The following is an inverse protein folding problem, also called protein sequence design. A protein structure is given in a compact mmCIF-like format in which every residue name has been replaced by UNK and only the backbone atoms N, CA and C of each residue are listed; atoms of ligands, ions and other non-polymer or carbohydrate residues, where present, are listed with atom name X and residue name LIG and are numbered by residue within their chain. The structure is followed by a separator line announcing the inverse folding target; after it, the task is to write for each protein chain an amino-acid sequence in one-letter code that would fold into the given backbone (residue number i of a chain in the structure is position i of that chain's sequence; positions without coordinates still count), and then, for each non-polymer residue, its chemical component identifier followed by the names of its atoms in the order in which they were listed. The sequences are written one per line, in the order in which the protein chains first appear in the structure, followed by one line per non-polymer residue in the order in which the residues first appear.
data_IF_727057297020
#
_entry.id   IF_727057297020
#
_cell.length_a   1.000
_cell.length_b   1.000
_cell.length_c   1.000
_cell.angle_alpha   90.00
_cell.angle_beta   90.00
_cell.angle_gamma   90.00
#
_symmetry.space_group_name_H-M   'P 1'
#
loop_
_entity.id
_entity.type
_entity.pdbx_description
1 polymer ?
#
# COMPACT_ATOMS: atom_id res chain seq x y z
N UNK A 1 9.04 2.42 -35.88
CA UNK A 1 9.16 0.96 -35.59
C UNK A 1 10.13 -0.08 -35.52
N UNK A 2 10.90 -0.02 -34.82
CA UNK A 2 12.05 -0.86 -34.90
C UNK A 2 11.63 -2.52 -34.32
N UNK A 3 11.09 -2.83 -33.53
CA UNK A 3 10.21 -4.35 -33.24
C UNK A 3 10.97 -4.39 -32.21
N UNK A 4 11.17 -3.30 -30.79
CA UNK A 4 11.15 -3.34 -30.15
C UNK A 4 9.90 -3.95 -29.27
N UNK A 5 9.70 -4.98 -28.47
CA UNK A 5 8.83 -5.26 -27.23
C UNK A 5 8.02 -3.94 -26.51
N UNK A 6 8.94 -3.35 -25.97
CA UNK A 6 8.28 -1.62 -24.89
C UNK A 6 8.17 -0.74 -25.97
N UNK A 7 8.08 -0.60 -26.72
CA UNK A 7 7.58 0.22 -27.96
C UNK A 7 6.46 0.24 -28.92
N UNK A 8 6.33 -1.65 -28.52
CA UNK A 8 4.64 -1.87 -29.42
C UNK A 8 3.19 -1.09 -29.14
N UNK A 9 3.54 -0.92 -27.54
CA UNK A 9 2.08 -0.63 -27.47
C UNK A 9 2.05 0.84 -27.50
N UNK A 10 2.82 1.38 -27.51
CA UNK A 10 3.00 3.11 -27.91
C UNK A 10 3.22 3.47 -28.91
N UNK A 11 3.61 2.66 -29.99
CA UNK A 11 3.27 2.54 -31.62
C UNK A 11 2.14 1.97 -32.61
N UNK A 12 1.32 1.10 -31.59
CA UNK A 12 -0.06 1.10 -31.78
C UNK A 12 -1.06 2.42 -31.39
N UNK A 13 -0.82 2.95 -30.32
CA UNK A 13 -1.79 4.24 -29.66
C UNK A 13 -1.60 4.89 -30.63
N UNK A 14 -0.02 5.75 -31.19
CA UNK A 14 0.43 6.49 -32.47
C UNK A 14 -0.53 6.52 -33.42
N UNK A 15 -0.45 5.43 -33.72
CA UNK A 15 -0.88 4.76 -35.18
C UNK A 15 -2.57 5.16 -35.24
N UNK A 16 -3.54 4.75 -34.15
CA UNK A 16 -4.42 4.79 -34.01
C UNK A 16 -5.09 6.37 -33.51
N UNK A 17 -4.07 7.40 -32.80
CA UNK A 17 -4.51 8.46 -32.98
C UNK A 17 -4.19 9.00 -34.17
N UNK A 18 -3.36 8.89 -34.43
CA UNK A 18 -3.09 9.48 -36.10
C UNK A 18 -4.02 9.16 -37.74
N UNK A 19 -4.93 7.89 -37.59
CA UNK A 19 -5.58 6.96 -38.24
C UNK A 19 -7.10 7.93 -37.62
N UNK A 20 -6.71 8.20 -36.51
CA UNK A 20 -8.61 8.76 -35.80
C UNK A 20 -8.65 10.12 -36.31
N UNK A 21 -7.35 10.81 -36.34
CA UNK A 21 -7.14 12.41 -36.80
C UNK A 21 -7.20 12.49 -38.32
N UNK A 22 -6.84 11.77 -38.77
CA UNK A 22 -6.80 12.13 -40.36
C UNK A 22 -7.89 10.94 -41.01
N UNK A 23 -8.84 10.43 -40.50
CA UNK A 23 -9.74 9.41 -41.27
C UNK A 23 -10.12 9.65 -42.63
N UNK A 24 -10.41 10.82 -42.82
CA UNK A 24 -10.56 11.73 -43.93
C UNK A 24 -9.59 11.43 -45.31
N UNK A 25 -8.43 10.89 -45.02
CA UNK A 25 -7.12 10.95 -46.07
C UNK A 25 -6.76 9.46 -45.98
N UNK A 26 -7.26 8.52 -45.52
CA UNK A 26 -7.75 6.94 -45.55
C UNK A 26 -8.71 6.50 -45.46
N UNK A 27 -9.35 6.17 -46.71
CA UNK A 27 -10.56 6.35 -47.38
C UNK A 27 -10.79 4.72 -47.16
N UNK A 28 -9.28 3.79 -47.73
CA UNK A 28 -8.89 2.75 -47.75
C UNK A 28 -8.37 1.96 -46.72
N UNK A 29 -8.94 0.52 -47.13
CA UNK A 29 -7.95 0.07 -45.41
C UNK A 29 -6.38 -0.46 -46.05
N UNK A 30 -6.39 -0.96 -47.51
CA UNK A 30 -5.20 -0.54 -47.77
C UNK A 30 -3.98 0.00 -47.67
N UNK A 31 -4.77 1.40 -47.62
CA UNK A 31 -4.03 2.91 -47.30
C UNK A 31 -3.48 2.68 -45.60
N UNK A 32 -4.00 2.64 -45.18
CA UNK A 32 -3.85 2.45 -43.54
C UNK A 32 -2.87 1.40 -43.44
N UNK A 33 -3.30 0.62 -43.83
CA UNK A 33 -1.81 -0.69 -43.74
C UNK A 33 -0.62 -0.43 -44.30
N UNK A 34 -0.28 0.30 -46.05
CA UNK A 34 0.55 0.47 -46.30
C UNK A 34 1.49 1.67 -45.53
N UNK A 35 0.17 2.36 -44.82
CA UNK A 35 1.09 3.81 -43.92
C UNK A 35 1.79 2.99 -42.35
N UNK A 36 0.82 2.46 -42.14
CA UNK A 36 1.71 1.41 -40.68
C UNK A 36 3.15 0.57 -41.37
N UNK A 37 2.76 -0.13 -42.19
CA UNK A 37 4.03 -0.80 -43.03
C UNK A 37 5.25 0.26 -43.03
N UNK A 38 4.74 1.72 -43.68
CA UNK A 38 5.79 2.55 -43.88
C UNK A 38 6.76 3.12 -42.53
N UNK A 39 6.21 2.75 -41.27
CA UNK A 39 6.82 3.15 -40.10
C UNK A 39 7.83 2.01 -39.54
N UNK A 40 7.72 0.47 -40.59
CA UNK A 40 8.59 -0.38 -39.89
C UNK A 40 10.04 -0.29 -40.69
N UNK A 41 10.45 0.67 -40.60
CA UNK A 41 11.87 0.99 -41.82
C UNK A 41 13.30 0.32 -40.52
N UNK A 42 13.41 -0.20 -39.77
CA UNK A 42 14.60 -0.42 -39.16
C UNK A 42 14.43 -1.84 -38.06
N UNK A 43 15.30 -2.19 -37.76
CA UNK A 43 15.21 -3.82 -37.25
C UNK A 43 14.57 -5.03 -37.51
N UNK A 44 13.89 -5.51 -36.59
CA UNK A 44 13.28 -7.15 -36.46
C UNK A 44 11.92 -6.23 -37.33
N UNK A 45 11.42 -5.17 -37.11
CA UNK A 45 10.04 -4.98 -38.24
C UNK A 45 10.03 -4.81 -39.44
N UNK A 46 11.59 -4.41 -39.70
CA UNK A 46 12.05 -4.45 -41.64
C UNK A 46 11.95 -5.49 -41.85
N UNK A 47 12.57 -6.77 -41.10
CA UNK A 47 12.73 -8.05 -41.50
C UNK A 47 11.63 -8.69 -41.88
N UNK A 48 10.28 -8.18 -40.62
CA UNK A 48 9.09 -9.10 -41.18
C UNK A 48 8.22 -8.09 -41.95
N UNK A 49 8.00 -7.06 -41.54
CA UNK A 49 7.55 -6.09 -43.60
C UNK A 49 7.96 -6.59 -44.49
N UNK A 50 9.42 -6.56 -44.53
CA UNK A 50 9.80 -7.40 -46.04
C UNK A 50 9.42 -9.14 -46.42
N UNK A 51 9.17 -9.42 -45.37
CA UNK A 51 8.42 -11.09 -45.36
C UNK A 51 7.00 -11.02 -45.60
N UNK A 52 6.15 -10.07 -45.61
CA UNK A 52 5.06 -9.83 -45.69
C UNK A 52 4.36 -9.26 -46.80
N UNK A 53 5.80 -8.27 -47.42
CA UNK A 53 5.29 -7.76 -48.82
C UNK A 53 5.80 -8.93 -49.60
N UNK A 54 6.79 -9.65 -49.36
CA UNK A 54 7.19 -10.94 -50.27
C UNK A 54 5.90 -12.02 -49.60
N UNK A 55 5.16 -12.62 -49.05
CA UNK A 55 4.10 -13.26 -49.05
C UNK A 55 3.11 -12.68 -50.09
N UNK A 56 2.40 -11.58 -50.11
CA UNK A 56 1.75 -10.97 -50.54
C UNK A 56 2.28 -11.06 -52.03
N UNK A 57 3.39 -10.84 -52.41
CA UNK A 57 3.84 -11.26 -53.80
C UNK A 57 3.16 -12.89 -54.29
N UNK A 58 3.88 -13.58 -53.41
CA UNK A 58 4.03 -15.34 -53.47
C UNK A 58 2.35 -15.66 -53.67
N UNK A 59 1.74 -15.23 -52.81
CA UNK A 59 0.12 -15.65 -52.05
C UNK A 59 -0.97 -15.12 -53.16
N UNK A 60 -0.60 -13.56 -53.06
CA UNK A 60 -1.72 -12.90 -54.07
C UNK A 60 -2.57 -12.16 -52.68
N UNK A 61 -1.97 -12.48 -51.28
CA UNK A 61 -2.91 -12.39 -50.34
C UNK A 61 -2.03 -12.15 -48.93
N UNK A 62 -2.14 -10.64 -48.51
CA UNK A 62 -1.09 -10.50 -47.00
C UNK A 62 -1.95 -10.97 -46.02
N UNK A 63 -1.36 -11.36 -44.99
CA UNK A 63 -1.66 -12.13 -43.46
C UNK A 63 -3.00 -11.64 -42.46
N UNK A 64 -2.88 -9.73 -43.55
CA UNK A 64 -4.08 -9.28 -42.14
C UNK A 64 -5.03 -8.35 -43.91
N UNK A 65 -6.14 -7.82 -43.47
CA UNK A 65 -7.02 -7.46 -44.50
C UNK A 65 -6.83 -5.97 -44.43
N UNK A 66 -7.24 -5.81 -42.81
CA UNK A 66 -7.50 -4.67 -42.27
C UNK A 66 -6.24 -3.99 -41.31
N UNK A 67 -7.04 -2.92 -40.84
CA UNK A 67 -5.87 -2.07 -39.74
C UNK A 67 -6.08 -2.85 -38.40
N UNK A 68 -6.74 -3.30 -37.92
CA UNK A 68 -7.29 -3.65 -36.51
C UNK A 68 -6.55 -5.12 -36.22
N UNK A 69 -6.57 -6.18 -37.71
CA UNK A 69 -5.75 -7.47 -37.74
C UNK A 69 -4.26 -7.42 -38.11
N UNK A 70 -3.82 -6.18 -38.54
CA UNK A 70 -2.49 -5.64 -38.47
C UNK A 70 -2.06 -5.69 -37.30
N UNK A 71 -2.37 -4.65 -36.44
CA UNK A 71 -2.40 -4.14 -35.13
C UNK A 71 -2.66 -5.38 -34.15
N UNK A 72 -3.27 -6.50 -34.12
CA UNK A 72 -3.31 -7.57 -33.93
C UNK A 72 -1.73 -8.67 -33.91
N UNK A 73 -1.70 -8.74 -35.13
CA UNK A 73 -0.32 -9.39 -35.79
C UNK A 73 0.67 -8.37 -35.21
N UNK A 74 1.03 -6.86 -35.11
CA UNK A 74 1.90 -6.70 -34.56
C UNK A 74 2.46 -6.91 -33.28
N UNK A 75 1.01 -6.86 -32.67
CA UNK A 75 1.00 -7.09 -31.27
C UNK A 75 1.65 -8.71 -30.77
N UNK A 76 0.85 -9.97 -31.29
CA UNK A 76 0.98 -11.08 -31.70
C UNK A 76 2.36 -11.32 -31.38
N UNK A 77 3.54 -11.18 -33.10
CA UNK A 77 4.94 -11.22 -33.37
C UNK A 77 5.64 -10.09 -32.41
N UNK A 78 5.31 -9.13 -31.93
CA UNK A 78 6.31 -8.13 -31.24
C UNK A 78 5.79 -7.62 -29.86
N UNK A 79 4.32 -8.17 -29.54
CA UNK A 79 4.19 -7.93 -27.79
C UNK A 79 4.51 -8.54 -27.13
N UNK A 80 5.20 -9.94 -27.24
CA UNK A 80 5.76 -11.04 -26.45
C UNK A 80 4.56 -11.91 -25.72
N UNK A 81 4.52 -13.28 -25.20
CA UNK A 81 3.68 -13.99 -24.94
C UNK A 81 3.07 -14.05 -23.82
N UNK A 82 3.29 -12.70 -22.86
CA UNK A 82 3.12 -12.61 -21.18
C UNK A 82 3.09 -11.35 -20.83
N UNK A 83 2.32 -10.50 -21.60
CA UNK A 83 2.15 -9.21 -21.44
C UNK A 83 0.78 -9.16 -20.18
N UNK A 84 0.11 -10.20 -20.15
CA UNK A 84 -1.04 -10.15 -19.10
C UNK A 84 -0.13 -11.03 -17.59
N UNK A 85 0.78 -12.06 -17.94
CA UNK A 85 1.35 -12.55 -16.52
C UNK A 85 1.78 -11.36 -15.90
N UNK A 86 2.88 -10.48 -17.00
CA UNK A 86 3.48 -9.59 -16.62
C UNK A 86 2.89 -8.47 -15.54
N UNK A 87 1.76 -7.68 -17.11
CA UNK A 87 0.70 -6.78 -16.07
C UNK A 87 0.30 -7.56 -15.12
N UNK A 88 0.00 -8.71 -14.54
CA UNK A 88 -0.47 -9.17 -13.21
C UNK A 88 0.21 -9.36 -12.12
N UNK A 89 1.70 -9.97 -12.35
CA UNK A 89 2.76 -9.50 -11.51
C UNK A 89 3.15 -8.09 -11.34
N UNK A 90 3.09 -6.94 -12.11
CA UNK A 90 3.08 -5.89 -11.54
C UNK A 90 2.03 -5.07 -10.84
N UNK A 91 0.90 -5.79 -11.18
CA UNK A 91 -0.77 -4.96 -10.35
C UNK A 91 -0.67 -5.69 -8.77
N UNK A 92 0.40 -6.83 -8.68
CA UNK A 92 0.45 -7.58 -7.38
C UNK A 92 1.80 -6.68 -6.74
N UNK A 93 2.61 -6.29 -7.39
CA UNK A 93 3.49 -5.47 -6.60
C UNK A 93 2.98 -3.92 -6.61
N UNK A 94 2.35 -3.48 -6.78
CA UNK A 94 1.98 -2.37 -6.79
C UNK A 94 1.59 -1.78 -5.42
N UNK A 95 1.90 -1.49 -4.45
CA UNK A 95 1.73 -1.09 -2.84
C UNK A 95 2.02 0.33 -2.68
N UNK A 96 1.19 0.92 -1.73
CA UNK A 96 0.65 2.34 -1.93
C UNK A 96 1.49 2.70 -1.17
N UNK A 97 2.26 2.15 0.23
CA UNK A 97 3.00 2.28 0.78
C UNK A 97 2.92 3.66 1.79
N UNK A 98 4.02 4.37 1.39
CA UNK A 98 4.13 6.04 2.00
C UNK A 98 3.58 7.06 1.55
N UNK A 99 3.30 6.45 -0.04
CA UNK A 99 2.74 7.24 -1.36
C UNK A 99 1.40 7.81 -1.38
N UNK A 100 1.23 9.22 -1.42
CA UNK A 100 -0.42 9.66 -1.92
C UNK A 100 -1.15 8.31 -2.48
N UNK A 101 -2.07 8.92 -2.05
CA UNK A 101 -3.53 7.44 -2.49
C UNK A 101 -3.39 7.97 -4.35
N UNK A 102 -3.36 9.15 -4.97
CA UNK A 102 -3.73 9.62 -6.44
C UNK A 102 -2.63 8.79 -7.19
N UNK A 103 -1.72 9.32 -6.34
CA UNK A 103 -0.37 8.52 -7.43
C UNK A 103 -0.43 6.99 -7.18
N UNK A 104 -0.73 6.25 -6.40
CA UNK A 104 -0.97 4.47 -6.33
C UNK A 104 -2.09 4.24 -7.48
N UNK A 105 -3.38 5.24 -7.21
CA UNK A 105 -4.64 4.66 -8.19
C UNK A 105 -3.95 4.89 -9.87
N UNK A 106 -3.45 5.84 -10.06
CA UNK A 106 -2.93 6.33 -10.83
C UNK A 106 -2.10 5.50 -11.75
N UNK A 107 -0.90 4.62 -11.21
CA UNK A 107 -0.05 3.47 -11.16
C UNK A 107 -1.18 1.98 -11.59
N UNK A 108 -1.97 2.04 -10.47
CA UNK A 108 -2.81 0.85 -10.40
C UNK A 108 -3.66 0.61 -11.49
N UNK A 109 -4.69 2.18 -12.19
CA UNK A 109 -5.40 2.18 -13.43
C UNK A 109 -4.53 1.66 -14.03
N UNK A 110 -3.42 2.17 -14.79
CA UNK A 110 -2.38 1.75 -15.71
C UNK A 110 -1.87 0.21 -15.55
N UNK A 111 -1.72 -0.13 -14.73
CA UNK A 111 -1.49 -1.50 -14.72
C UNK A 111 -2.75 -2.42 -14.64
N UNK A 112 -3.93 -1.89 -14.14
CA UNK A 112 -5.10 -2.72 -14.68
C UNK A 112 -5.27 -3.08 -15.97
N UNK A 113 -5.39 -1.74 -17.09
CA UNK A 113 -5.55 -1.85 -18.38
C UNK A 113 -4.47 -3.26 -19.01
N UNK A 114 -5.05 -4.18 -19.56
CA UNK A 114 -4.96 -5.15 -20.30
C UNK A 114 -4.20 -6.72 -19.13
N UNK A 115 -4.50 -6.23 -17.68
CA UNK A 115 -4.64 -7.39 -17.04
C UNK A 115 -5.95 -8.29 -16.96
N UNK A 116 -6.84 -7.91 -17.49
CA UNK A 116 -7.84 -8.97 -17.75
C UNK A 116 -8.78 -8.99 -16.74
N UNK A 117 -8.29 -8.46 -15.85
CA UNK A 117 -9.36 -8.33 -14.22
C UNK A 117 -10.26 -7.44 -14.19
N UNK A 118 -11.79 -8.00 -14.53
CA UNK A 118 -12.71 -6.75 -13.96
C UNK A 118 -13.50 -7.36 -12.88
N UNK A 119 -14.66 -6.80 -12.56
CA UNK A 119 -15.63 -6.57 -11.46
C UNK A 119 -14.82 -6.84 -10.23
N UNK A 120 -15.04 -8.10 -9.42
CA UNK A 120 -14.39 -7.77 -7.97
C UNK A 120 -13.24 -8.27 -7.86
N UNK A 121 -12.72 -8.85 -8.91
CA UNK A 121 -11.42 -9.14 -8.45
C UNK A 121 -10.13 -8.36 -8.73
N UNK A 122 -10.78 -7.18 -9.96
CA UNK A 122 -9.50 -5.91 -9.34
C UNK A 122 -10.36 -4.82 -7.92
N UNK A 123 -11.34 -5.16 -7.63
CA UNK A 123 -11.50 -4.67 -6.36
C UNK A 123 -10.20 -4.88 -5.07
N UNK A 124 -10.40 -6.66 -5.28
CA UNK A 124 -9.88 -7.48 -4.12
C UNK A 124 -8.39 -7.04 -4.43
N UNK A 125 -7.81 -7.24 -5.55
CA UNK A 125 -6.25 -6.77 -5.61
C UNK A 125 -6.34 -5.13 -5.80
N UNK A 126 -6.57 -4.10 -5.50
CA UNK A 126 -6.44 -3.14 -5.12
C UNK A 126 -6.62 -2.54 -3.32
N UNK A 127 -7.55 -3.59 -2.70
CA UNK A 127 -7.61 -3.57 -1.45
C UNK A 127 -6.58 -4.31 -1.06
N UNK A 128 -5.66 -5.13 -1.39
CA UNK A 128 -4.48 -5.78 -1.46
C UNK A 128 -3.42 -4.36 -1.78
N UNK A 129 -3.27 -3.48 -2.33
CA UNK A 129 -2.18 -3.14 -3.00
C UNK A 129 -2.48 -1.55 -1.91
N UNK A 130 -3.63 -1.64 -1.37
CA UNK A 130 -4.03 -0.04 -0.34
C UNK A 130 -3.33 -0.41 1.27
N UNK A 131 -3.43 1.18 1.67
CA UNK A 131 -2.86 0.68 3.06
C UNK A 131 -3.54 0.51 4.01
N UNK A 132 -3.27 -0.63 5.16
CA UNK A 132 -3.89 -1.13 6.04
C UNK A 132 -5.27 -0.27 6.35
N UNK A 133 -4.07 1.12 6.98
CA UNK A 133 -5.03 1.95 7.86
C UNK A 133 -6.50 2.30 6.99
N UNK A 134 -6.19 2.55 5.71
CA UNK A 134 -7.04 3.25 4.58
C UNK A 134 -7.59 2.71 4.39
N UNK A 135 -7.70 0.89 4.62
CA UNK A 135 -8.02 -0.16 3.63
C UNK A 135 -9.58 0.38 5.01
N UNK A 136 -9.01 -0.47 6.39
CA UNK A 136 -10.21 -0.78 7.07
C UNK A 136 -11.30 0.24 7.23
N UNK A 137 -10.43 1.83 7.18
CA UNK A 137 -11.32 2.61 7.64
C UNK A 137 -12.52 2.81 6.12
N UNK A 138 -11.95 2.68 5.23
CA UNK A 138 -13.08 2.35 4.09
C UNK A 138 -14.24 0.85 4.52
N UNK A 139 -13.37 0.22 4.66
CA UNK A 139 -14.16 -1.13 5.24
C UNK A 139 -15.49 -0.73 6.16
N UNK A 140 -14.83 0.19 7.16
CA UNK A 140 -15.60 0.47 7.98
C UNK A 140 -17.06 1.75 7.99
N UNK A 141 -16.64 2.27 7.06
CA UNK A 141 -17.24 3.39 6.55
C UNK A 141 -19.11 2.50 6.30
N UNK A 142 -19.95 4.00 6.82
CA UNK A 142 -21.32 3.48 6.54
C UNK A 142 -21.95 2.80 4.86
N UNK A 143 -21.08 3.29 4.07
CA UNK A 143 -21.54 2.72 2.22
C UNK A 143 -20.16 1.63 1.90
N UNK A 144 -20.13 0.49 2.14
CA UNK A 144 -18.77 -0.39 1.92
C UNK A 144 -18.83 -0.28 0.38
N UNK A 145 -17.90 0.46 -0.20
CA UNK A 145 -18.25 0.41 -2.02
C UNK A 145 -18.05 -1.13 -2.53
N UNK A 146 -19.05 -0.73 -3.78
CA UNK A 146 -18.98 -1.89 -4.56
C UNK A 146 -18.34 -2.03 -6.08
N UNK A 147 -18.29 -0.66 -6.16
CA UNK A 147 -17.66 -0.27 -7.76
C UNK A 147 -16.24 0.06 -7.47
N UNK A 148 -14.89 -0.32 -8.55
CA UNK A 148 -13.61 -0.04 -8.22
C UNK A 148 -13.35 1.68 -8.15
N UNK A 149 -14.13 2.30 -8.40
CA UNK A 149 -14.75 3.86 -9.16
C UNK A 149 -15.03 4.42 -7.16
N UNK A 150 -15.88 4.20 -6.45
CA UNK A 150 -16.07 3.84 -5.17
C UNK A 150 -15.26 3.79 -4.13
N UNK A 151 -14.31 2.69 -4.60
CA UNK A 151 -12.77 2.54 -3.83
C UNK A 151 -12.17 3.77 -4.05
N UNK A 152 -11.59 4.12 -5.52
CA UNK A 152 -10.86 5.24 -5.34
C UNK A 152 -11.31 6.54 -4.99
N UNK A 153 -12.85 6.82 -5.18
CA UNK A 153 -13.14 7.98 -4.61
C UNK A 153 -12.80 8.11 -2.87
N UNK A 154 -13.25 7.22 -2.60
CA UNK A 154 -13.05 7.22 -0.69
C UNK A 154 -11.91 6.90 -0.75
N UNK A 155 -10.90 6.15 -1.03
CA UNK A 155 -9.33 6.17 -0.89
C UNK A 155 -8.57 7.56 -0.73
N UNK A 156 -9.25 8.40 -2.06
CA UNK A 156 -8.72 9.69 -1.76
C UNK A 156 -9.03 10.91 -1.09
N UNK A 157 -10.52 10.56 -0.82
CA UNK A 157 -10.71 11.29 0.30
C UNK A 157 -10.40 11.08 1.59
N UNK A 158 -10.23 10.03 2.20
CA UNK A 158 -9.17 9.71 3.55
C UNK A 158 -8.01 9.77 3.43
N UNK A 159 -7.62 9.31 2.34
CA UNK A 159 -5.78 10.24 2.15
C UNK A 159 -5.84 11.66 2.17
N UNK A 160 -6.61 12.74 1.78
CA UNK A 160 -6.88 13.85 2.11
C UNK A 160 -6.99 14.10 3.72
N UNK A 161 -7.70 13.73 4.19
CA UNK A 161 -8.27 13.53 5.25
C UNK A 161 -7.08 13.36 6.42
N UNK A 162 -6.59 12.25 6.40
CA UNK A 162 -5.78 11.83 6.68
C UNK A 162 -4.43 12.75 6.78
N UNK A 163 -4.11 13.24 5.72
CA UNK A 163 -2.76 14.66 5.70
C UNK A 163 -3.56 15.50 6.17
N UNK A 164 -4.78 15.64 6.13
CA UNK A 164 -5.36 17.49 6.80
C UNK A 164 -5.00 16.83 8.34
N UNK A 165 -5.31 16.28 8.89
CA UNK A 165 -5.06 15.32 10.10
C UNK A 165 -3.92 15.99 11.09
N UNK A 166 -2.97 15.23 9.79
CA UNK A 166 -1.58 15.50 10.52
C UNK A 166 -1.00 17.03 10.64
N UNK A 167 -1.90 17.76 8.82
CA UNK A 167 -1.04 18.92 8.98
C UNK A 167 -1.56 19.92 10.34
N UNK A 168 -3.27 19.75 10.90
CA UNK A 168 -3.81 20.56 11.67
C UNK A 168 -3.17 19.83 13.15
N UNK A 169 -2.76 18.29 13.34
CA UNK A 169 -2.03 17.90 14.62
C UNK A 169 -0.49 18.70 14.34
N UNK A 170 -0.05 19.97 13.75
CA UNK A 170 1.47 20.38 13.69
C UNK A 170 0.96 21.16 13.88
N UNK A 171 0.10 21.78 13.36
CA UNK A 171 -0.66 23.22 13.30
C UNK A 171 -1.04 23.82 15.05
N UNK A 172 -1.64 22.52 15.83
CA UNK A 172 -2.52 22.76 16.60
C UNK A 172 -1.55 22.13 17.75
N UNK A 173 -1.03 20.52 17.65
CA UNK A 173 -0.61 19.47 18.29
C UNK A 173 0.55 20.26 19.19
N UNK A 174 1.32 21.41 19.14
CA UNK A 174 2.18 22.42 19.37
C UNK A 174 2.03 22.66 20.73
N UNK A 175 1.47 21.95 21.66
CA UNK A 175 1.30 22.56 23.39
C UNK A 175 0.96 21.67 24.17
N UNK A 176 2.19 19.98 23.89
CA UNK A 176 1.88 19.24 24.81
C UNK A 176 3.43 18.22 25.14
N UNK A 177 4.56 19.19 25.10
CA UNK A 177 5.78 18.69 25.21
C UNK A 177 6.23 19.61 26.86
N UNK A 178 5.56 18.38 27.53
CA UNK A 178 6.14 18.69 29.23
C UNK A 178 7.34 19.97 29.39
N UNK A 179 6.62 20.79 30.31
CA UNK A 179 6.98 22.12 31.13
C UNK A 179 6.86 20.89 32.80
N UNK A 180 8.19 20.85 32.56
CA UNK A 180 8.47 20.66 34.23
C UNK A 180 8.44 21.31 34.83
N UNK A 181 7.28 22.15 35.84
CA UNK A 181 6.90 23.19 35.96
C UNK A 181 8.13 23.24 37.41
N UNK A 182 8.40 24.35 37.80
CA UNK A 182 9.27 24.99 38.69
C UNK A 182 9.71 24.13 39.69
N UNK A 183 10.30 22.85 40.88
CA UNK A 183 10.39 22.47 41.36
C UNK A 183 10.34 22.96 43.01
N UNK A 184 9.06 22.94 43.33
CA UNK A 184 8.85 23.16 44.34
C UNK A 184 9.51 23.07 45.56
N UNK A 185 10.16 23.90 46.46
CA UNK A 185 11.27 23.33 47.66
C UNK A 185 10.49 22.40 48.83
N UNK A 186 11.02 21.70 49.00
CA UNK A 186 10.60 21.37 50.06
C UNK A 186 10.76 21.60 51.06
N UNK A 187 10.00 21.62 52.18
CA UNK A 187 10.47 21.79 53.59
C UNK A 187 11.28 20.96 54.46
N UNK A 188 11.90 21.39 55.54
CA UNK A 188 12.85 20.45 56.22
C UNK A 188 12.07 19.62 56.91
N UNK A 189 12.47 18.11 57.52
CA UNK A 189 11.68 17.43 58.26
C UNK A 189 11.65 17.77 59.61
N UNK A 190 10.41 18.05 60.02
CA UNK A 190 10.71 18.22 61.64
C UNK A 190 9.84 17.07 61.94
N UNK A 191 10.76 15.97 62.87
CA UNK A 191 10.69 15.20 63.65
C UNK A 191 8.85 14.84 64.40
N UNK A 192 8.16 14.36 64.45
CA UNK A 192 6.98 13.94 64.67
C UNK A 192 6.52 13.42 66.12
N UNK A 193 6.44 13.76 67.50
CA UNK A 193 6.17 12.44 68.38
C UNK A 193 4.96 12.13 67.93
N UNK A 194 5.33 10.95 68.66
CA UNK A 194 4.12 9.99 68.70
C UNK A 194 2.71 10.32 70.10
N UNK A 195 1.57 9.51 69.48
CA UNK A 195 0.48 9.27 70.30
C UNK A 195 -0.97 10.39 70.25
N UNK A 196 -2.01 9.38 70.52
CA UNK A 196 -3.48 9.73 70.95
C UNK A 196 -4.45 9.53 69.74
N UNK A 197 -5.72 9.01 70.49
CA UNK A 197 -6.58 8.30 69.69
C UNK A 197 -7.61 9.07 69.28
N UNK A 198 -8.37 8.60 68.28
CA UNK A 198 -9.74 8.48 67.98
C UNK A 198 -10.84 9.95 68.39
N UNK A 199 -11.72 10.03 67.13
CA UNK A 199 -12.77 9.52 66.05
C UNK A 199 -12.93 10.92 65.35
N UNK A 200 -14.49 10.56 63.94
CA UNK A 200 -14.21 10.85 62.80
C UNK A 200 -15.48 11.85 61.95
N UNK A 201 -15.00 12.50 60.72
CA UNK A 201 -15.87 12.26 59.99
C UNK A 201 -15.82 12.62 58.59
N UNK A 202 -17.02 11.49 57.58
CA UNK A 202 -17.67 12.50 56.84
C UNK A 202 -16.92 12.06 55.06
N UNK A 203 -16.83 10.66 54.90
CA UNK A 203 -17.26 10.56 53.06
C UNK A 203 -16.40 11.31 52.29
N UNK A 204 -16.57 10.72 50.92
CA UNK A 204 -17.45 9.93 49.99
C UNK A 204 -16.00 8.73 49.33
N UNK A 205 -17.37 7.17 49.35
CA UNK A 205 -16.52 6.34 48.47
C UNK A 205 -15.71 6.70 47.40
N UNK A 206 -14.69 5.84 46.62
CA UNK A 206 -14.34 5.26 45.41
C UNK A 206 -14.07 4.06 45.27
N UNK A 207 -15.16 3.18 44.67
CA UNK A 207 -15.59 1.85 44.05
C UNK A 207 -14.17 1.23 43.12
N UNK A 208 -13.83 -0.21 43.73
CA UNK A 208 -13.07 -1.14 42.42
C UNK A 208 -11.91 -0.18 41.79
N UNK A 209 -10.88 0.30 42.37
CA UNK A 209 -9.85 0.54 41.59
C UNK A 209 -8.16 -0.29 42.05
N UNK A 210 -8.36 -1.20 41.62
CA UNK A 210 -7.74 -2.68 41.64
C UNK A 210 -6.80 -2.47 43.11
N UNK A 211 -6.45 -3.71 43.61
CA UNK A 211 -5.77 -4.07 44.50
C UNK A 211 -4.44 -3.91 43.71
N UNK A 212 -3.23 -2.72 43.95
CA UNK A 212 -1.69 -2.61 43.75
C UNK A 212 -1.27 -3.74 44.75
N UNK A 213 -0.98 -4.77 44.14
CA UNK A 213 -0.14 -5.72 44.83
C UNK A 213 1.40 -4.36 45.30
N UNK A 214 1.62 -4.70 46.41
CA UNK A 214 2.60 -3.58 46.79
C UNK A 214 3.51 -4.14 46.27
N UNK A 215 4.65 -3.37 45.39
CA UNK A 215 5.81 -3.32 44.28
C UNK A 215 6.29 -3.78 45.29
N UNK A 216 6.95 -5.12 45.04
CA UNK A 216 7.92 -6.08 45.78
C UNK A 216 9.30 -5.99 45.16
N UNK A 217 10.75 -5.91 45.57
CA UNK A 217 12.05 -6.01 44.89
C UNK A 217 12.04 -7.58 44.34
N UNK A 218 12.79 -7.44 42.87
CA UNK A 218 12.25 -8.83 42.55
C UNK A 218 13.81 -9.70 42.99
N UNK A 219 14.72 -8.74 43.68
CA UNK A 219 15.81 -9.26 44.21
C UNK A 219 15.87 -10.11 45.54
N UNK A 220 15.08 -9.40 46.30
CA UNK A 220 15.20 -9.57 47.89
C UNK A 220 13.16 -9.98 47.98
N UNK A 221 12.68 -9.43 47.39
CA UNK A 221 11.13 -9.98 48.00
C UNK A 221 10.66 -9.23 48.88
N UNK A 222 11.11 -7.49 49.43
CA UNK A 222 11.02 -6.94 50.14
C UNK A 222 10.22 -5.96 49.44
N UNK A 223 8.84 -5.04 49.47
CA UNK A 223 8.13 -4.04 49.40
C UNK A 223 8.97 -2.65 49.60
N UNK A 224 8.47 -1.62 48.75
CA UNK A 224 9.16 -0.28 48.63
C UNK A 224 10.24 0.15 47.70
N UNK A 225 10.89 -1.17 46.85
CA UNK A 225 11.99 -0.59 45.96
C UNK A 225 12.15 -1.47 44.84
N UNK A 226 12.53 -1.01 43.82
CA UNK A 226 12.72 -2.32 42.61
C UNK A 226 14.67 -2.39 42.88
N UNK A 227 14.92 -3.65 42.45
CA UNK A 227 15.84 -4.26 41.87
C UNK A 227 17.42 -3.58 41.56
N UNK A 228 16.21 -2.50 40.91
CA UNK A 228 17.96 -1.49 40.60
C UNK A 228 18.10 -0.52 41.72
N UNK A 229 17.71 -0.81 42.88
CA UNK A 229 17.25 0.62 44.14
C UNK A 229 17.59 -0.14 45.55
N UNK A 230 17.68 -1.89 45.10
CA UNK A 230 18.25 -3.23 46.54
C UNK A 230 19.49 -2.74 46.94
N UNK A 231 20.04 -2.68 48.28
CA UNK A 231 21.18 -2.29 48.80
C UNK A 231 21.67 -4.20 49.10
N UNK A 232 21.29 -5.02 48.99
CA UNK A 232 21.38 -6.09 48.82
C UNK A 232 22.22 -6.84 47.77
N UNK A 233 23.48 -7.74 47.78
CA UNK A 233 23.87 -8.51 46.77
C UNK A 233 23.57 -8.89 45.62
N UNK A 234 23.45 -8.72 44.25
CA UNK A 234 21.97 -9.59 43.47
C UNK A 234 22.70 -10.89 43.57
N UNK A 235 21.13 -12.15 43.52
CA UNK A 235 21.67 -12.92 43.28
C UNK A 235 21.72 -13.79 42.40
N UNK A 236 22.38 -14.84 41.74
CA UNK A 236 22.47 -14.83 40.26
C UNK A 236 21.13 -15.54 40.50
N UNK A 237 20.14 -15.15 39.42
CA UNK A 237 19.38 -15.80 38.91
C UNK A 237 19.49 -17.66 38.04
N UNK A 238 19.00 -18.57 38.88
CA UNK A 238 18.83 -19.89 38.93
C UNK A 238 17.99 -19.62 37.46
N UNK A 239 18.95 -20.38 36.70
CA UNK A 239 18.10 -20.76 34.88
C UNK A 239 17.57 -21.77 35.08
N UNK A 240 16.67 -21.82 34.68
CA UNK A 240 15.28 -23.10 35.05
C UNK A 240 15.36 -23.68 33.95
N UNK A 241 15.88 -25.01 33.95
CA UNK A 241 16.09 -26.04 32.66
C UNK A 241 14.93 -26.38 32.39
N UNK A 242 14.87 -26.98 30.82
CA UNK A 242 13.38 -26.90 30.36
C UNK A 242 13.00 -28.23 31.01
N UNK A 243 12.87 -28.94 31.84
CA UNK A 243 12.37 -29.68 32.19
C UNK A 243 11.33 -29.83 33.37
N UNK A 244 10.93 -28.43 33.72
CA UNK A 244 9.67 -28.33 34.66
C UNK A 244 8.21 -27.73 34.18
N UNK A 245 8.32 -27.51 32.63
CA UNK A 245 7.07 -27.05 31.96
C UNK A 245 6.21 -28.26 31.31
N UNK A 246 6.41 -29.84 31.64
CA UNK A 246 5.49 -30.77 31.56
C UNK A 246 5.07 -31.51 32.65
N UNK A 247 4.85 -30.99 33.57
CA UNK A 247 3.62 -31.47 34.60
C UNK A 247 2.34 -30.14 35.22
N UNK A 248 2.56 -29.41 34.06
CA UNK A 248 0.69 -28.48 34.52
C UNK A 248 -0.29 -28.66 33.76
N UNK A 249 0.14 -29.78 32.72
CA UNK A 249 -1.28 -30.42 31.80
C UNK A 249 -1.77 -31.33 32.36
N UNK A 250 -2.86 -31.13 33.50
CA UNK A 250 -4.09 -32.12 33.67
C UNK A 250 -5.54 -31.42 33.88
#
# INVERSE_FOLDING_TARGET
FNGAMKNVDGFIASCGLYMGARNAEFTTEQSRINWILSFCTKGAALDWQQSEMELGRVTGRMSFTTAEELEDEIQRRFGGTDKVATKIIHLRTIIQGGRIAEEHIQDFRKAAIGSGYEGRAIIEEFKRGLNQPLRERIMMSENVPITIEDWYNKALLFDQNYRNMIAEKKLYGGMSTGQRGPAFPQPPPYARPQSGPVIPMGVPMDVDRGQRRPFTCYNCGRPGHMSRNCTQPRQPRAVRTAEEINQMSF
#
